data_IF_614157748271
#
_entry.id   IF_614157748271
#
_cell.length_a   1.000
_cell.length_b   1.000
_cell.length_c   1.000
_cell.angle_alpha   90.00
_cell.angle_beta   90.00
_cell.angle_gamma   90.00
#
_symmetry.space_group_name_H-M   'P 1'
#
loop_
_entity.id
_entity.type
_entity.pdbx_description
1 polymer ?
#
# COMPACT_ATOMS: atom_id res chain seq x y z
N UNK A 1 38.14 -6.63 56.59
CA UNK A 1 38.08 -8.64 56.15
C UNK A 1 38.82 -8.78 54.56
N UNK A 2 38.46 -8.45 53.78
CA UNK A 2 39.23 -8.67 52.48
C UNK A 2 40.03 -7.49 51.98
N UNK A 3 40.07 -6.28 52.43
CA UNK A 3 40.99 -5.59 52.15
C UNK A 3 42.65 -5.29 52.90
N UNK A 4 42.45 -6.09 54.10
CA UNK A 4 43.34 -6.72 54.76
C UNK A 4 44.29 -7.96 54.86
N UNK A 5 43.39 -8.85 53.88
CA UNK A 5 44.15 -10.30 53.56
C UNK A 5 44.68 -9.88 52.21
N UNK A 6 44.17 -8.75 51.21
CA UNK A 6 45.13 -8.37 50.48
C UNK A 6 46.30 -7.72 50.76
N UNK A 7 46.27 -6.92 51.84
CA UNK A 7 47.48 -6.17 51.74
C UNK A 7 48.61 -6.69 52.49
N UNK A 8 48.12 -8.19 53.24
CA UNK A 8 48.59 -9.18 53.99
C UNK A 8 49.73 -9.90 52.10
N UNK A 9 48.83 -10.23 51.75
CA UNK A 9 49.16 -10.83 50.60
C UNK A 9 49.99 -10.09 49.08
N UNK A 10 50.00 -8.82 48.79
CA UNK A 10 50.81 -7.84 48.37
C UNK A 10 52.46 -7.99 48.93
N UNK A 11 52.29 -7.46 50.49
CA UNK A 11 53.64 -8.08 51.36
C UNK A 11 54.15 -8.53 51.30
N UNK A 12 53.62 -10.15 51.08
CA UNK A 12 54.39 -11.15 51.11
C UNK A 12 54.96 -11.36 49.94
N UNK A 13 54.28 -10.80 48.65
CA UNK A 13 54.25 -11.34 47.48
C UNK A 13 55.64 -10.16 47.42
N UNK A 14 55.67 -8.92 47.61
CA UNK A 14 56.47 -8.00 47.36
C UNK A 14 58.24 -8.47 48.16
N UNK A 15 57.59 -9.18 49.26
CA UNK A 15 59.21 -9.41 50.02
C UNK A 15 59.81 -11.40 49.07
N UNK A 16 58.92 -11.80 48.33
CA UNK A 16 59.23 -13.00 47.69
C UNK A 16 60.09 -12.29 46.64
N UNK A 17 59.66 -11.33 45.93
CA UNK A 17 60.29 -11.02 45.02
C UNK A 17 61.43 -10.15 44.73
N UNK A 18 61.67 -9.05 46.05
CA UNK A 18 63.07 -8.73 46.65
C UNK A 18 64.24 -9.82 46.89
N UNK A 19 63.62 -10.71 46.98
CA UNK A 19 64.27 -11.94 47.87
C UNK A 19 64.79 -12.44 46.82
N UNK A 20 64.02 -12.66 45.77
CA UNK A 20 64.73 -13.20 43.87
C UNK A 20 65.69 -12.10 43.25
N UNK A 21 65.63 -11.68 43.58
CA UNK A 21 66.16 -10.05 43.14
C UNK A 21 67.97 -10.14 44.09
N UNK A 22 67.75 -10.12 44.97
CA UNK A 22 68.88 -10.49 45.88
C UNK A 22 69.67 -11.40 46.48
N UNK A 23 69.64 -12.87 45.65
CA UNK A 23 70.48 -14.03 46.23
C UNK A 23 71.69 -14.29 46.62
N UNK A 24 72.46 -13.08 46.39
CA UNK A 24 73.94 -13.31 46.50
C UNK A 24 74.61 -11.77 47.37
N UNK A 25 75.04 -11.86 48.06
CA UNK A 25 75.77 -10.82 49.16
C UNK A 25 76.07 -9.42 48.13
N UNK A 26 77.19 -9.57 46.85
CA UNK A 26 77.73 -8.53 45.87
C UNK A 26 77.01 -8.31 45.15
N UNK A 27 75.10 -8.41 45.19
CA UNK A 27 74.30 -7.93 44.31
C UNK A 27 73.69 -6.97 45.41
N UNK A 28 73.80 -6.61 46.66
CA UNK A 28 73.57 -5.45 47.56
C UNK A 28 74.54 -4.26 47.01
N UNK A 29 75.39 -4.22 45.87
CA UNK A 29 75.98 -2.83 45.55
C UNK A 29 74.73 -2.29 44.20
N UNK A 30 73.96 -3.11 43.82
CA UNK A 30 72.91 -2.63 42.85
C UNK A 30 71.56 -2.03 43.25
N UNK A 31 70.95 -2.30 44.72
CA UNK A 31 69.95 -1.96 45.41
C UNK A 31 69.79 0.14 45.02
N UNK A 32 70.71 0.50 44.72
CA UNK A 32 70.40 2.08 44.39
C UNK A 32 69.86 1.70 43.21
N UNK A 33 70.46 1.08 42.24
CA UNK A 33 69.62 0.78 40.74
C UNK A 33 68.20 0.39 40.58
N UNK A 34 68.72 -0.88 41.20
CA UNK A 34 66.66 -1.40 41.29
C UNK A 34 65.93 -0.34 41.94
N UNK A 35 66.29 -0.01 42.91
CA UNK A 35 65.22 1.34 43.56
C UNK A 35 64.70 2.23 42.79
N UNK A 36 65.67 3.06 41.85
CA UNK A 36 65.89 3.87 41.07
C UNK A 36 64.91 3.31 39.85
N UNK A 37 65.21 2.34 39.42
CA UNK A 37 64.32 1.70 38.50
C UNK A 37 62.78 1.22 39.02
N UNK A 38 62.23 0.93 40.27
CA UNK A 38 61.07 0.77 40.84
C UNK A 38 60.27 2.25 41.31
N UNK A 39 61.65 2.95 41.71
CA UNK A 39 60.37 4.31 41.97
C UNK A 39 60.32 4.73 40.46
N UNK A 40 60.91 4.83 39.11
CA UNK A 40 60.86 5.55 37.70
C UNK A 40 59.58 4.51 37.15
N UNK A 41 59.54 3.19 37.70
CA UNK A 41 57.89 2.78 37.49
C UNK A 41 56.90 2.90 38.02
N UNK A 42 57.17 3.43 39.36
CA UNK A 42 56.04 3.63 40.09
C UNK A 42 55.27 5.13 39.93
N UNK A 43 56.26 6.01 39.54
CA UNK A 43 55.79 6.90 39.00
C UNK A 43 55.48 6.90 37.16
N UNK A 44 55.71 6.05 36.61
CA UNK A 44 54.82 5.90 35.26
C UNK A 44 54.02 5.79 35.78
N UNK A 45 53.22 4.49 36.90
CA UNK A 45 51.95 3.47 37.01
C UNK A 45 51.11 4.59 37.50
N UNK A 46 51.74 5.58 38.38
CA UNK A 46 50.80 6.29 39.13
C UNK A 46 50.05 6.92 37.81
N UNK A 47 50.72 7.99 36.87
CA UNK A 47 50.80 8.90 36.29
C UNK A 47 49.67 8.35 34.97
N UNK A 48 49.98 7.16 34.75
CA UNK A 48 48.84 6.03 34.22
C UNK A 48 47.62 5.73 34.61
N UNK A 49 47.76 5.37 35.52
CA UNK A 49 46.47 5.22 36.37
C UNK A 49 45.40 6.70 36.70
N UNK A 50 46.12 7.79 36.92
CA UNK A 50 45.53 8.75 37.23
C UNK A 50 45.05 9.27 36.13
N UNK A 51 45.85 8.82 34.71
CA UNK A 51 44.96 9.65 33.54
C UNK A 51 43.99 8.50 33.17
N UNK A 52 44.13 7.64 33.18
CA UNK A 52 43.32 6.12 32.97
C UNK A 52 41.70 6.96 33.98
N UNK A 53 41.84 7.14 35.08
CA UNK A 53 41.00 7.14 35.89
C UNK A 53 40.13 8.48 35.60
N UNK A 54 40.92 9.69 35.15
CA UNK A 54 40.47 11.26 35.15
C UNK A 54 39.58 10.81 33.29
N UNK A 55 39.59 10.11 32.61
CA UNK A 55 39.21 9.72 31.16
C UNK A 55 37.80 8.92 31.60
N UNK A 56 38.10 7.52 32.41
CA UNK A 56 37.07 7.07 32.63
C UNK A 56 35.48 7.85 33.06
N UNK A 57 36.15 8.39 34.33
CA UNK A 57 35.23 9.82 34.67
C UNK A 57 34.85 10.75 33.71
N UNK A 58 35.37 11.16 32.99
CA UNK A 58 35.21 11.79 31.87
C UNK A 58 33.80 11.52 31.03
N UNK A 59 34.35 10.20 30.50
CA UNK A 59 33.65 9.24 29.70
C UNK A 59 32.37 9.51 30.12
N UNK A 60 31.91 8.43 31.89
CA UNK A 60 31.12 8.36 32.60
C UNK A 60 30.12 9.42 32.84
N UNK A 61 30.83 10.77 32.58
CA UNK A 61 29.95 11.66 33.10
C UNK A 61 29.13 12.42 31.70
N UNK A 62 30.08 12.18 30.63
CA UNK A 62 29.52 12.85 29.29
C UNK A 62 28.47 11.75 29.10
N UNK A 63 28.54 9.96 29.51
CA UNK A 63 27.42 9.09 29.41
C UNK A 63 26.12 9.58 29.95
N UNK A 64 26.45 10.23 31.29
CA UNK A 64 25.54 10.48 32.46
C UNK A 64 24.51 11.81 32.05
N UNK A 65 25.12 12.81 31.05
CA UNK A 65 24.79 13.95 30.14
C UNK A 65 23.83 13.11 29.23
N UNK A 66 24.58 12.25 28.13
CA UNK A 66 23.75 12.11 26.95
C UNK A 66 22.45 11.25 27.64
N UNK A 67 22.41 10.33 28.47
CA UNK A 67 21.61 9.34 29.14
C UNK A 67 20.42 10.39 30.11
N UNK A 68 20.75 11.55 30.19
CA UNK A 68 19.36 12.70 30.65
C UNK A 68 19.10 13.28 30.26
N UNK A 69 19.70 13.61 28.88
CA UNK A 69 18.94 14.51 27.51
C UNK A 69 18.07 13.46 26.81
N UNK A 70 18.66 12.31 26.90
CA UNK A 70 17.60 11.06 25.99
C UNK A 70 16.64 10.83 27.04
N UNK A 71 15.98 11.21 28.49
CA UNK A 71 14.84 10.89 29.46
C UNK A 71 14.52 11.90 28.92
N UNK A 72 14.39 13.67 29.06
CA UNK A 72 14.03 14.01 28.91
C UNK A 72 13.19 14.49 27.40
N UNK A 73 13.85 13.88 26.16
CA UNK A 73 13.18 13.38 25.07
C UNK A 73 12.28 12.71 25.19
N UNK A 74 12.75 11.54 25.72
CA UNK A 74 11.54 10.36 26.00
C UNK A 74 10.24 10.81 26.54
N UNK A 75 10.54 11.86 27.61
CA UNK A 75 9.55 12.29 28.66
C UNK A 75 8.29 13.11 27.59
N UNK A 76 9.14 14.00 26.81
CA UNK A 76 8.67 15.04 25.73
C UNK A 76 7.66 14.11 24.73
N UNK A 77 8.28 13.10 24.42
CA UNK A 77 7.62 11.89 23.57
C UNK A 77 6.59 11.65 23.98
N UNK A 78 6.37 11.01 24.96
CA UNK A 78 5.19 10.55 25.86
C UNK A 78 4.07 11.90 25.89
N UNK A 79 4.67 13.03 26.28
CA UNK A 79 3.54 14.59 26.37
C UNK A 79 3.02 14.39 24.95
N UNK A 80 3.58 14.16 24.11
CA UNK A 80 3.55 14.62 22.49
C UNK A 80 2.49 13.44 22.12
N UNK A 81 2.12 12.02 22.61
CA UNK A 81 1.55 11.02 22.72
C UNK A 81 0.09 10.99 23.18
N UNK A 82 0.55 11.60 24.49
CA UNK A 82 -1.30 11.96 24.95
C UNK A 82 -1.83 13.08 24.41
N UNK A 83 -1.31 13.88 23.72
CA UNK A 83 -1.71 15.25 23.15
C UNK A 83 -2.18 14.63 22.03
N UNK A 84 -1.37 13.74 21.06
CA UNK A 84 -1.97 13.41 19.99
C UNK A 84 -3.51 12.11 20.14
N UNK A 85 -3.34 11.94 20.84
CA UNK A 85 -4.58 11.03 21.29
C UNK A 85 -5.72 11.39 21.80
N UNK A 86 -6.09 12.55 22.60
CA UNK A 86 -6.83 13.52 23.08
C UNK A 86 -7.45 13.89 21.60
N UNK A 87 -6.52 14.49 20.80
CA UNK A 87 -6.73 15.07 19.61
C UNK A 87 -7.35 14.35 18.70
N UNK A 88 -7.34 12.79 18.76
CA UNK A 88 -7.95 11.93 18.03
C UNK A 88 -9.24 11.89 18.58
N UNK A 89 -9.52 11.79 19.70
CA UNK A 89 -10.40 11.38 20.48
C UNK A 89 -11.65 12.99 20.53
N UNK A 90 -11.17 14.09 20.32
CA UNK A 90 -11.89 14.82 19.92
C UNK A 90 -12.38 15.22 18.82
N UNK A 91 -11.52 14.47 17.59
CA UNK A 91 -11.90 14.77 16.09
C UNK A 91 -12.46 13.44 16.11
N UNK A 92 -13.03 11.96 17.17
CA UNK A 92 -13.89 11.34 16.78
C UNK A 92 -14.93 11.52 17.18
N UNK A 93 -15.41 12.73 18.32
CA UNK A 93 -16.48 13.51 18.74
C UNK A 93 -16.75 14.74 17.73
N UNK A 94 -15.91 15.32 16.73
CA UNK A 94 -16.33 16.47 15.90
C UNK A 94 -17.15 15.92 14.78
N UNK A 95 -17.12 14.65 14.72
CA UNK A 95 -18.08 14.29 13.20
C UNK A 95 -19.01 13.33 13.63
N UNK A 96 -19.99 13.79 14.09
CA UNK A 96 -21.15 14.02 14.44
C UNK A 96 -21.72 12.74 13.47
N UNK A 97 -22.43 11.99 13.77
CA UNK A 97 -23.18 11.12 12.48
C UNK A 97 -22.38 10.73 11.25
N UNK A 98 -21.30 10.26 11.58
CA UNK A 98 -20.38 9.62 10.28
C UNK A 98 -21.19 8.58 10.27
N UNK A 99 -22.00 7.61 10.64
CA UNK A 99 -22.56 6.31 10.74
C UNK A 99 -23.74 6.51 9.51
N UNK A 100 -24.63 7.55 9.71
CA UNK A 100 -25.23 8.50 9.33
C UNK A 100 -24.98 8.86 7.80
N UNK A 101 -23.92 9.48 8.04
CA UNK A 101 -23.46 10.12 6.51
C UNK A 101 -23.02 9.22 5.55
N UNK A 102 -22.14 8.26 6.21
CA UNK A 102 -22.09 6.57 5.49
C UNK A 102 -23.16 6.58 4.94
N UNK A 103 -24.26 6.12 5.64
CA UNK A 103 -25.40 5.37 5.14
C UNK A 103 -26.16 5.91 4.64
N UNK A 104 -26.78 7.25 4.29
CA UNK A 104 -26.71 8.20 3.77
C UNK A 104 -26.24 8.47 2.03
N UNK A 105 -24.53 8.28 1.79
CA UNK A 105 -24.22 8.58 1.04
C UNK A 105 -24.22 7.19 0.39
N UNK A 106 -24.08 5.43 1.24
CA UNK A 106 -24.55 4.41 0.48
C UNK A 106 -26.18 4.67 -0.22
N UNK A 107 -27.24 5.32 0.30
CA UNK A 107 -28.62 4.86 0.20
C UNK A 107 -28.32 5.85 -1.46
N UNK A 108 -27.92 7.29 -1.61
CA UNK A 108 -27.81 7.99 -2.55
C UNK A 108 -27.04 7.08 -3.43
N UNK A 109 -25.67 6.58 -3.40
CA UNK A 109 -24.68 5.94 -4.75
C UNK A 109 -25.79 4.67 -5.18
N UNK A 110 -26.77 3.78 -4.37
CA UNK A 110 -27.75 2.79 -4.62
C UNK A 110 -28.80 3.74 -5.25
N UNK A 111 -29.09 4.51 -4.86
CA UNK A 111 -30.66 5.64 -5.59
C UNK A 111 -29.90 5.40 -7.18
N UNK A 112 -28.74 6.29 -7.62
CA UNK A 112 -28.34 6.87 -8.68
C UNK A 112 -27.91 5.96 -9.69
N UNK A 113 -27.65 5.05 -9.02
CA UNK A 113 -27.41 3.41 -10.08
C UNK A 113 -28.76 2.96 -10.53
N UNK A 114 -29.80 2.87 -9.20
CA UNK A 114 -31.33 2.38 -9.81
C UNK A 114 -31.83 3.54 -10.62
N UNK A 115 -31.59 4.81 -10.71
CA UNK A 115 -31.98 5.86 -11.89
C UNK A 115 -31.20 5.97 -12.62
N UNK A 116 -29.86 5.42 -12.90
CA UNK A 116 -29.81 5.07 -14.45
C UNK A 116 -29.61 3.91 -15.23
N UNK A 117 -30.23 2.83 -14.61
CA UNK A 117 -30.50 1.47 -14.71
C UNK A 117 -32.16 1.36 -15.10
N UNK A 118 -32.95 2.49 -14.51
CA UNK A 118 -34.45 3.00 -15.05
C UNK A 118 -34.24 3.70 -16.59
N UNK A 119 -33.79 4.78 -16.14
CA UNK A 119 -33.41 5.91 -17.68
C UNK A 119 -32.48 4.61 -18.77
N UNK A 120 -31.48 4.00 -18.85
CA UNK A 120 -31.15 2.79 -19.71
C UNK A 120 -32.67 2.22 -20.05
N UNK A 121 -33.50 1.47 -19.21
CA UNK A 121 -34.31 0.89 -19.65
C UNK A 121 -35.32 1.51 -20.43
N UNK A 122 -35.97 2.86 -20.11
CA UNK A 122 -36.45 3.55 -20.99
C UNK A 122 -36.28 4.06 -21.88
N UNK A 123 -34.52 4.52 -22.21
CA UNK A 123 -34.01 4.67 -23.73
C UNK A 123 -34.09 3.16 -24.84
N UNK A 124 -34.50 2.06 -24.44
CA UNK A 124 -34.18 1.02 -25.00
C UNK A 124 -35.26 0.70 -26.23
N UNK A 125 -36.76 1.28 -25.71
CA UNK A 125 -38.28 1.04 -26.32
C UNK A 125 -38.46 2.28 -27.53
N UNK A 126 -37.47 3.68 -27.40
CA UNK A 126 -37.63 4.55 -28.10
C UNK A 126 -36.00 4.26 -29.17
N UNK A 127 -34.91 4.26 -28.62
CA UNK A 127 -33.60 3.70 -29.51
C UNK A 127 -34.36 2.40 -30.48
N UNK A 128 -35.07 1.48 -30.13
CA UNK A 128 -35.65 0.90 -31.16
C UNK A 128 -36.71 1.11 -32.09
N UNK A 129 -37.60 1.59 -31.41
CA UNK A 129 -38.30 2.70 -32.25
C UNK A 129 -37.66 3.96 -34.07
N UNK A 130 -36.54 4.22 -33.03
CA UNK A 130 -35.84 5.11 -33.87
C UNK A 130 -35.15 4.06 -34.96
N UNK A 131 -34.58 3.00 -34.59
CA UNK A 131 -34.06 1.96 -35.32
C UNK A 131 -34.79 1.57 -36.73
N UNK A 132 -35.98 0.98 -36.23
CA UNK A 132 -37.00 0.65 -37.18
C UNK A 132 -37.24 1.37 -38.16
N UNK A 133 -37.72 3.15 -37.69
CA UNK A 133 -38.25 4.06 -38.52
C UNK A 133 -36.70 4.12 -39.56
N UNK A 134 -35.93 4.10 -39.38
CA UNK A 134 -34.13 4.15 -40.27
C UNK A 134 -34.05 2.99 -41.36
N UNK A 135 -34.64 2.27 -40.75
CA UNK A 135 -34.58 0.57 -42.30
C UNK A 135 -35.56 1.20 -43.14
N UNK A 136 -36.41 2.54 -43.06
CA UNK A 136 -36.84 2.96 -44.24
C UNK A 136 -36.36 3.39 -45.17
N UNK A 137 -34.95 3.86 -45.08
CA UNK A 137 -33.75 4.36 -45.91
C UNK A 137 -32.95 3.47 -45.93
N UNK A 138 -32.54 3.20 -47.33
CA UNK A 138 -31.41 1.85 -47.48
C UNK A 138 -30.16 2.85 -47.31
N UNK A 139 -30.13 3.84 -47.53
CA UNK A 139 -28.94 4.20 -46.85
C UNK A 139 -28.55 4.36 -45.64
N UNK A 140 -29.69 4.18 -44.66
CA UNK A 140 -29.25 4.83 -43.21
C UNK A 140 -28.87 2.81 -42.51
N UNK A 141 -28.90 2.27 -43.42
CA UNK A 141 -28.34 0.59 -43.20
C UNK A 141 -27.51 0.80 -42.17
N UNK A 142 -26.10 1.45 -42.31
CA UNK A 142 -24.95 0.88 -41.56
C UNK A 142 -25.54 1.43 -40.44
N UNK A 143 -25.81 2.89 -40.12
CA UNK A 143 -26.41 3.39 -39.14
C UNK A 143 -27.75 2.66 -38.54
N UNK A 144 -28.41 1.92 -38.54
CA UNK A 144 -28.99 1.56 -38.07
C UNK A 144 -28.63 -0.21 -37.31
N UNK A 145 -27.48 -0.82 -37.85
CA UNK A 145 -26.59 -1.96 -38.01
C UNK A 145 -26.04 -1.45 -36.37
N UNK A 146 -25.01 0.04 -36.30
CA UNK A 146 -24.57 0.29 -35.20
C UNK A 146 -25.51 0.45 -34.17
N UNK A 147 -26.79 1.32 -33.82
CA UNK A 147 -27.85 1.32 -33.30
C UNK A 147 -28.44 -0.09 -32.61
N UNK A 148 -28.62 -1.01 -33.52
CA UNK A 148 -29.02 -2.31 -32.80
C UNK A 148 -28.01 -2.82 -32.15
N UNK A 149 -26.56 -2.53 -32.61
CA UNK A 149 -25.53 -3.29 -31.43
C UNK A 149 -25.61 -2.60 -30.50
N UNK A 150 -25.43 -1.11 -30.29
CA UNK A 150 -25.65 -0.70 -29.08
C UNK A 150 -26.64 -1.23 -28.12
N UNK A 151 -28.05 -1.55 -28.69
CA UNK A 151 -29.07 -2.10 -28.10
C UNK A 151 -28.72 -3.57 -27.59
N UNK A 152 -27.87 -3.94 -28.04
CA UNK A 152 -27.75 -5.63 -27.51
C UNK A 152 -26.66 -5.20 -26.70
N UNK A 153 -25.41 -4.34 -27.15
CA UNK A 153 -24.68 -4.28 -25.98
C UNK A 153 -25.63 -3.80 -24.32
N UNK A 154 -27.03 -3.00 -24.65
CA UNK A 154 -27.22 -2.76 -23.09
C UNK A 154 -28.24 -3.75 -22.85
N UNK A 155 -28.49 -4.40 -24.19
CA UNK A 155 -29.40 -5.90 -23.67
C UNK A 155 -28.11 -7.15 -22.43
N UNK A 156 -26.98 -7.33 -22.58
CA UNK A 156 -26.17 -8.02 -22.26
C UNK A 156 -25.68 -7.32 -21.10
N UNK A 157 -25.88 -6.00 -20.75
CA UNK A 157 -25.70 -5.71 -19.33
C UNK A 157 -26.69 -5.24 -18.54
N UNK A 158 -28.04 -5.48 -18.75
CA UNK A 158 -29.05 -5.63 -18.48
C UNK A 158 -29.62 -7.08 -17.51
N UNK A 159 -29.34 -7.47 -18.82
CA UNK A 159 -29.05 -9.22 -18.59
C UNK A 159 -28.45 -9.81 -17.27
N UNK A 160 -27.09 -9.33 -17.39
CA UNK A 160 -25.77 -9.46 -16.58
C UNK A 160 -26.60 -9.30 -14.85
N UNK A 161 -26.60 -7.78 -14.93
CA UNK A 161 -27.27 -7.28 -13.44
C UNK A 161 -28.68 -8.23 -13.30
N UNK A 162 -29.45 -8.27 -13.48
CA UNK A 162 -30.82 -9.06 -14.10
C UNK A 162 -30.42 -10.64 -13.14
N UNK A 163 -29.21 -11.73 -13.22
CA UNK A 163 -28.56 -12.48 -13.37
C UNK A 163 -29.65 -13.49 -11.99
N UNK A 164 -28.95 -12.76 -10.98
CA UNK A 164 -29.17 -13.24 -10.18
C UNK A 164 -30.96 -13.84 -9.41
N UNK A 165 -31.91 -12.61 -10.38
CA UNK A 165 -33.14 -12.84 -9.82
C UNK A 165 -33.60 -13.34 -11.43
N UNK A 166 -34.07 -14.77 -11.65
CA UNK A 166 -34.82 -15.50 -12.27
C UNK A 166 -35.97 -15.18 -12.48
N UNK A 167 -36.69 -14.34 -12.16
CA UNK A 167 -38.26 -13.72 -12.54
C UNK A 167 -37.92 -12.68 -13.30
N UNK A 168 -37.31 -11.87 -13.05
CA UNK A 168 -37.09 -10.12 -13.19
C UNK A 168 -36.43 -10.50 -14.64
N UNK A 169 -35.16 -11.79 -14.94
CA UNK A 169 -35.01 -11.63 -16.55
C UNK A 169 -35.81 -12.22 -17.52
N UNK A 170 -37.17 -12.97 -17.07
CA UNK A 170 -38.27 -13.08 -17.93
C UNK A 170 -38.64 -12.05 -18.37
N UNK A 171 -39.18 -10.84 -17.48
CA UNK A 171 -39.87 -10.09 -17.72
C UNK A 171 -38.79 -8.75 -18.63
N UNK A 172 -38.01 -8.88 -18.32
CA UNK A 172 -36.39 -8.37 -19.16
C UNK A 172 -36.63 -8.11 -20.56
N UNK A 173 -36.92 -9.64 -20.88
CA UNK A 173 -36.66 -10.08 -22.77
C UNK A 173 -37.65 -9.40 -22.91
N UNK A 174 -38.92 -9.47 -22.59
CA UNK A 174 -40.46 -8.75 -22.86
C UNK A 174 -39.81 -7.47 -23.47
N UNK A 175 -39.36 -6.39 -22.75
CA UNK A 175 -38.61 -5.29 -23.57
C UNK A 175 -37.63 -5.11 -24.34
N UNK A 176 -37.30 -6.24 -24.59
CA UNK A 176 -36.22 -6.32 -25.86
C UNK A 176 -36.44 -7.01 -27.49
N UNK A 177 -37.82 -7.77 -26.99
CA UNK A 177 -39.01 -7.97 -27.98
C UNK A 177 -39.07 -7.15 -29.44
N UNK A 178 -39.10 -5.74 -28.81
CA UNK A 178 -38.96 -5.16 -30.12
C UNK A 178 -38.00 -4.59 -30.69
N UNK A 179 -36.86 -4.45 -29.88
CA UNK A 179 -35.00 -4.91 -30.61
C UNK A 179 -35.10 -5.97 -31.73
N UNK A 180 -35.80 -6.93 -31.28
CA UNK A 180 -35.21 -8.47 -31.87
C UNK A 180 -36.41 -8.12 -32.96
N UNK A 181 -37.92 -7.94 -33.30
CA UNK A 181 -38.55 -7.93 -34.17
C UNK A 181 -37.40 -6.32 -35.65
N UNK A 182 -36.76 -6.02 -35.04
CA UNK A 182 -36.42 -5.10 -35.75
C UNK A 182 -34.72 -5.50 -36.33
N UNK A 183 -34.11 -6.15 -35.68
CA UNK A 183 -33.28 -7.40 -36.27
C UNK A 183 -33.69 -8.29 -37.18
N UNK A 184 -34.91 -8.46 -36.79
CA UNK A 184 -35.17 -9.88 -37.77
C UNK A 184 -35.32 -8.64 -39.14
N UNK A 185 -36.55 -8.18 -39.18
CA UNK A 185 -36.51 -6.87 -40.22
C UNK A 185 -35.16 -5.95 -41.24
N UNK A 186 -34.06 -5.90 -39.99
CA UNK A 186 -32.94 -5.67 -40.82
C UNK A 186 -32.23 -6.82 -41.71
N UNK A 187 -32.30 -8.02 -41.32
CA UNK A 187 -31.87 -9.26 -41.85
C UNK A 187 -32.42 -9.71 -43.46
N UNK A 188 -33.46 -9.39 -43.35
CA UNK A 188 -34.71 -9.57 -43.73
C UNK A 188 -34.27 -8.34 -45.38
N UNK A 189 -33.84 -7.39 -45.15
CA UNK A 189 -33.38 -6.08 -45.73
C UNK A 189 -32.19 -6.37 -46.24
N UNK A 190 -31.01 -6.35 -45.45
CA UNK A 190 -30.00 -6.54 -45.83
C UNK A 190 -29.51 -8.22 -46.71
N UNK A 191 -30.29 -9.28 -46.53
CA UNK A 191 -30.25 -10.32 -47.35
C UNK A 191 -31.42 -10.02 -48.77
N UNK A 192 -32.12 -9.43 -48.73
CA UNK A 192 -32.58 -9.00 -49.92
C UNK A 192 -31.77 -7.97 -50.93
N UNK A 193 -31.55 -7.11 -50.60
CA UNK A 193 -30.28 -6.38 -50.89
C UNK A 193 -28.91 -7.37 -51.66
N UNK A 194 -28.52 -8.04 -50.82
CA UNK A 194 -27.51 -9.23 -51.32
C UNK A 194 -28.23 -10.15 -52.35
N UNK A 195 -29.30 -10.67 -52.25
CA UNK A 195 -29.58 -11.52 -53.29
C UNK A 195 -30.04 -10.98 -54.52
N UNK A 196 -30.47 -9.64 -54.39
CA UNK A 196 -31.02 -8.66 -55.72
C UNK A 196 -29.68 -8.46 -56.43
N UNK A 197 -28.88 -7.95 -55.72
CA UNK A 197 -27.02 -8.26 -56.43
C UNK A 197 -26.62 -9.21 -56.66
N UNK A 198 -27.03 -10.47 -56.61
CA UNK A 198 -26.45 -11.42 -56.66
C UNK A 198 -27.38 -11.47 -58.25
N UNK A 199 -28.43 -11.62 -58.18
CA UNK A 199 -29.43 -11.83 -59.49
C UNK A 199 -29.05 -10.53 -60.58
N UNK A 200 -28.42 -9.58 -60.45
CA UNK A 200 -27.60 -8.23 -61.24
C UNK A 200 -26.63 -8.61 -61.46
N UNK A 201 -25.92 -9.29 -60.64
CA UNK A 201 -24.27 -9.86 -61.68
C UNK A 201 -24.81 -10.99 -62.24
N UNK A 202 -25.20 -12.11 -61.88
CA UNK A 202 -25.82 -12.87 -62.86
C UNK A 202 -25.97 -12.61 -64.18
N UNK A 203 -27.17 -11.58 -64.38
CA UNK A 203 -27.49 -11.55 -65.33
C UNK A 203 -26.83 -10.58 -66.34
N UNK A 204 -26.11 -9.41 -65.74
CA UNK A 204 -24.52 -8.89 -66.44
C UNK A 204 -23.85 -9.84 -66.93
N UNK A 205 -23.36 -10.63 -65.85
CA UNK A 205 -22.32 -11.78 -66.71
C UNK A 205 -23.03 -12.88 -67.96
N UNK A 206 -24.39 -13.30 -67.88
CA UNK A 206 -24.87 -13.60 -68.85
C UNK A 206 -25.24 -12.93 -70.29
N UNK A 207 -24.73 -11.82 -70.25
CA UNK A 207 -24.95 -10.59 -71.30
C UNK A 207 -23.37 -10.62 -72.26
N UNK A 208 -22.59 -10.33 -70.99
CA UNK A 208 -21.26 -10.72 -70.99
C UNK A 208 -20.37 -11.58 -71.64
N UNK A 209 -21.24 -12.73 -71.77
CA UNK A 209 -20.83 -14.25 -72.22
C UNK A 209 -22.17 -14.84 -73.37
N UNK A 210 -22.58 -13.64 -74.04
CA UNK A 210 -23.25 -13.74 -75.51
C UNK A 210 -23.06 -12.65 -76.12
N UNK A 211 -22.18 -11.81 -76.06
CA UNK A 211 -21.42 -11.08 -77.02
C UNK A 211 -20.19 -11.42 -77.42
#
# INVERSE_FOLDING_TARGET
MMGEDLAIEAREAAVREVAKLLPLPELLQSISAIKADYITRQQANDAHLSTMVAEQVEQAQAGLESLNSSQKTINHLRENFISIEKLCQECQTLIENHDQIKLLSNARNNLNTTLKDVEGMMSISVEAAEARDSLSDDKELINTYERLTALDGKRRFALAAASSHKEEVGRLKEYFEDVDRTWETFDRTLWGHISNFYKLAKERFFLLSCS
#
